data_IF_471607221731
#
_entry.id   IF_471607221731
#
_cell.length_a   1.000
_cell.length_b   1.000
_cell.length_c   1.000
_cell.angle_alpha   90.00
_cell.angle_beta   90.00
_cell.angle_gamma   90.00
#
_symmetry.space_group_name_H-M   'P 1'
#
loop_
_entity.id
_entity.type
_entity.pdbx_description
1 polymer ?
#
# COMPACT_ATOMS: atom_id res chain seq x y z
N UNK A 1 -6.66 -40.51 -22.92
CA UNK A 1 -5.80 -40.18 -22.38
C UNK A 1 -5.56 -38.96 -21.62
N UNK A 2 -5.72 -37.79 -22.35
CA UNK A 2 -5.83 -36.66 -21.43
C UNK A 2 -6.69 -36.33 -20.32
N UNK A 3 -7.98 -36.91 -20.97
CA UNK A 3 -8.87 -36.52 -19.87
C UNK A 3 -9.26 -37.59 -18.80
N UNK A 4 -8.80 -38.76 -19.07
CA UNK A 4 -8.73 -39.88 -18.40
C UNK A 4 -7.28 -39.96 -16.88
N UNK A 5 -6.35 -39.35 -17.32
CA UNK A 5 -5.45 -38.92 -16.57
C UNK A 5 -6.60 -37.41 -15.48
N UNK A 6 -6.79 -36.39 -16.47
CA UNK A 6 -7.66 -35.63 -15.72
C UNK A 6 -8.28 -35.86 -14.53
N UNK A 7 -9.47 -37.52 -14.36
CA UNK A 7 -10.29 -38.13 -13.71
C UNK A 7 -9.63 -38.48 -12.77
N UNK A 8 -8.31 -39.06 -12.66
CA UNK A 8 -7.36 -39.68 -11.62
C UNK A 8 -7.31 -38.78 -10.68
N UNK A 9 -6.73 -37.52 -11.22
CA UNK A 9 -5.93 -36.54 -10.86
C UNK A 9 -7.24 -35.64 -9.94
N UNK A 10 -8.28 -35.32 -10.20
CA UNK A 10 -9.49 -34.97 -9.98
C UNK A 10 -9.68 -34.37 -8.57
N UNK A 11 -9.23 -35.59 -7.75
CA UNK A 11 -9.35 -35.88 -6.46
C UNK A 11 -8.45 -35.09 -5.58
N UNK A 12 -6.91 -34.98 -6.05
CA UNK A 12 -6.02 -34.42 -5.78
C UNK A 12 -5.91 -33.04 -6.37
N UNK A 13 -5.78 -32.71 -7.23
CA UNK A 13 -6.04 -30.86 -7.91
C UNK A 13 -5.92 -29.82 -6.74
N UNK A 14 -7.44 -29.84 -6.64
CA UNK A 14 -7.94 -28.74 -5.17
C UNK A 14 -6.22 -28.86 -4.32
N UNK A 15 -6.15 -29.63 -3.67
CA UNK A 15 -4.90 -29.78 -3.28
C UNK A 15 -3.63 -29.29 -3.79
N UNK A 16 -2.99 -29.71 -4.45
CA UNK A 16 -2.05 -29.02 -5.76
C UNK A 16 -2.14 -27.34 -6.18
N UNK A 17 -3.26 -27.59 -6.22
CA UNK A 17 -3.55 -25.93 -6.70
C UNK A 17 -3.35 -25.38 -5.38
N UNK A 18 -4.13 -25.45 -4.24
CA UNK A 18 -3.53 -24.85 -2.57
C UNK A 18 -1.86 -25.02 -2.35
N UNK A 19 -1.25 -25.84 -2.65
CA UNK A 19 -0.06 -26.36 -2.37
C UNK A 19 0.85 -25.02 -3.56
N UNK A 20 0.31 -25.24 -4.65
CA UNK A 20 1.08 -24.13 -5.30
C UNK A 20 0.97 -22.57 -4.81
N UNK A 21 -0.14 -22.53 -4.25
CA UNK A 21 -0.34 -21.12 -4.01
C UNK A 21 0.16 -20.46 -2.79
N UNK A 22 0.25 -21.38 -1.97
CA UNK A 22 0.74 -21.77 0.10
C UNK A 22 2.24 -21.42 -0.49
N UNK A 23 3.15 -22.23 -1.63
CA UNK A 23 4.50 -22.59 -2.07
C UNK A 23 4.85 -20.92 -2.19
N UNK A 24 4.10 -20.34 -3.28
CA UNK A 24 4.25 -19.26 -3.69
C UNK A 24 3.87 -18.16 -2.78
N UNK A 25 3.63 -17.83 -1.76
CA UNK A 25 4.01 -17.16 -0.84
C UNK A 25 5.03 -17.02 0.02
N UNK A 26 5.93 -18.51 -0.04
CA UNK A 26 6.96 -19.07 1.30
C UNK A 26 8.20 -18.42 0.13
N UNK A 27 8.05 -17.81 -0.79
CA UNK A 27 8.98 -17.82 -2.47
C UNK A 27 9.74 -16.30 -2.05
N UNK A 28 10.91 -15.57 -2.31
CA UNK A 28 11.42 -14.78 -2.54
C UNK A 28 11.48 -14.32 -3.90
N UNK A 29 11.92 -15.33 -4.22
CA UNK A 29 12.08 -14.95 -6.20
C UNK A 29 10.86 -14.46 -6.77
N UNK A 30 11.21 -13.81 -7.29
CA UNK A 30 9.50 -13.67 -8.05
C UNK A 30 9.60 -14.10 -9.48
N UNK A 31 10.44 -14.82 -9.98
CA UNK A 31 10.40 -15.96 -11.10
C UNK A 31 9.47 -17.23 -10.44
N UNK A 32 9.83 -17.45 -9.83
CA UNK A 32 8.94 -18.62 -8.86
C UNK A 32 8.34 -18.47 -8.45
N UNK A 33 7.76 -17.53 -7.36
CA UNK A 33 6.23 -16.87 -7.35
C UNK A 33 5.27 -17.29 -8.79
N UNK A 34 5.66 -16.88 -9.80
CA UNK A 34 5.02 -16.57 -10.94
C UNK A 34 4.25 -18.09 -11.64
N UNK A 35 5.71 -19.07 -11.50
CA UNK A 35 5.65 -19.99 -11.67
C UNK A 35 4.45 -20.74 -11.40
N UNK A 36 5.07 -20.65 -10.33
CA UNK A 36 3.92 -21.41 -9.41
C UNK A 36 2.19 -20.92 -9.05
N UNK A 37 2.15 -20.06 -9.22
CA UNK A 37 1.03 -18.83 -9.65
C UNK A 37 0.17 -19.27 -11.02
N UNK A 38 0.86 -18.96 -11.83
CA UNK A 38 0.60 -19.56 -13.20
C UNK A 38 0.13 -21.33 -13.08
N UNK A 39 1.04 -22.23 -12.72
CA UNK A 39 0.59 -23.44 -12.15
C UNK A 39 -1.08 -23.55 -11.41
N UNK A 40 -0.83 -22.88 -9.91
CA UNK A 40 -2.09 -22.94 -9.92
C UNK A 40 -3.23 -22.25 -10.39
N UNK A 41 -3.23 -21.36 -11.67
CA UNK A 41 -4.18 -20.47 -12.12
C UNK A 41 -4.75 -21.77 -12.98
N UNK A 42 -3.85 -22.14 -13.88
CA UNK A 42 -4.32 -23.50 -14.79
C UNK A 42 -4.82 -24.70 -14.27
N UNK A 43 -4.31 -25.18 -13.29
CA UNK A 43 -5.50 -26.30 -12.24
C UNK A 43 -6.78 -25.79 -11.43
N UNK A 44 -7.14 -24.81 -11.34
CA UNK A 44 -7.77 -24.15 -10.87
C UNK A 44 -9.22 -24.16 -12.13
N UNK A 45 -8.59 -23.71 -13.39
CA UNK A 45 -9.85 -24.01 -14.24
C UNK A 45 -10.46 -25.05 -14.25
N UNK A 46 -9.85 -26.32 -13.77
CA UNK A 46 -10.62 -27.75 -14.14
C UNK A 46 -10.94 -27.97 -12.31
N UNK A 47 -11.09 -26.96 -11.08
CA UNK A 47 -11.46 -27.36 -9.68
C UNK A 47 -12.68 -26.26 -10.07
N UNK A 48 -14.45 -27.29 -9.86
CA UNK A 48 -15.28 -26.36 -9.82
C UNK A 48 -15.45 -25.89 -8.58
N UNK A 49 -14.96 -26.05 -7.51
CA UNK A 49 -15.34 -25.91 -5.94
C UNK A 49 -14.42 -25.04 -5.13
N UNK A 50 -12.95 -24.41 -6.23
CA UNK A 50 -12.32 -23.75 -5.61
C UNK A 50 -12.07 -22.35 -5.47
N UNK A 51 -12.01 -22.05 -4.13
CA UNK A 51 -12.53 -20.35 -3.55
C UNK A 51 -11.56 -19.34 -4.12
N UNK A 52 -12.33 -18.44 -4.99
CA UNK A 52 -11.71 -17.72 -6.43
C UNK A 52 -10.65 -16.57 -5.33
N UNK A 53 -11.54 -16.43 -3.81
CA UNK A 53 -10.71 -15.20 -3.28
C UNK A 53 -9.71 -15.50 -2.85
N UNK A 54 -9.06 -16.82 -2.92
CA UNK A 54 -7.93 -17.74 -2.38
C UNK A 54 -6.58 -16.88 -2.92
N UNK A 55 -7.02 -17.51 -4.11
CA UNK A 55 -5.54 -16.88 -5.57
C UNK A 55 -5.36 -15.60 -5.29
N UNK A 56 -6.57 -14.58 -5.29
CA UNK A 56 -6.20 -13.31 -5.61
C UNK A 56 -5.65 -12.55 -4.55
N UNK A 57 -6.41 -13.45 -2.80
CA UNK A 57 -5.36 -12.42 -1.87
C UNK A 57 -4.26 -12.69 -2.01
N UNK A 58 -3.73 -14.31 -1.98
CA UNK A 58 -2.17 -14.41 -2.17
C UNK A 58 -1.18 -13.26 -3.33
N UNK A 59 -2.21 -13.27 -4.44
CA UNK A 59 -1.72 -12.58 -5.40
C UNK A 59 -1.44 -10.97 -5.17
N UNK A 60 -2.83 -10.41 -4.20
CA UNK A 60 -2.59 -8.88 -3.73
C UNK A 60 -1.36 -8.73 -2.31
N UNK A 61 -0.77 -9.96 -1.91
CA UNK A 61 -0.17 -10.11 -0.76
C UNK A 61 0.94 -10.21 -0.89
N UNK A 62 1.75 -10.97 -2.08
CA UNK A 62 3.02 -11.05 -3.09
C UNK A 62 3.24 -9.97 -3.60
N UNK A 63 2.40 -8.85 -4.10
CA UNK A 63 2.53 -7.68 -4.69
C UNK A 63 3.07 -6.69 -3.47
N UNK A 64 2.73 -6.16 -2.56
CA UNK A 64 2.90 -5.70 -1.59
C UNK A 64 4.59 -6.15 -0.81
N UNK A 65 4.46 -7.18 -0.79
CA UNK A 65 5.87 -8.15 -0.25
C UNK A 65 6.84 -7.97 -1.01
N UNK A 66 6.79 -8.21 -2.55
CA UNK A 66 7.55 -8.13 -3.93
C UNK A 66 8.04 -6.68 -3.43
N UNK A 67 7.12 -5.69 -3.81
CA UNK A 67 6.89 -4.03 -3.91
C UNK A 67 8.42 -3.38 -2.45
N UNK A 68 7.51 -4.10 -0.61
CA UNK A 68 8.51 -4.01 0.15
C UNK A 68 10.12 -4.31 -0.12
N UNK A 69 10.50 -5.84 -0.22
CA UNK A 69 11.16 -6.28 -0.57
C UNK A 69 12.48 -5.84 -1.91
N UNK A 70 11.93 -4.86 -2.69
CA UNK A 70 13.12 -4.43 -3.41
C UNK A 70 13.91 -3.86 -2.90
N UNK A 71 15.22 -3.54 -3.60
CA UNK A 71 16.53 -3.57 -2.78
C UNK A 71 16.43 -1.62 -2.56
N UNK A 72 15.53 -0.96 -3.42
CA UNK A 72 15.11 0.65 -2.96
C UNK A 72 14.89 0.92 -1.66
N UNK A 73 13.68 -0.56 -1.24
CA UNK A 73 13.12 -0.15 -0.10
C UNK A 73 13.41 -0.71 1.46
N UNK A 74 14.02 -2.43 0.38
CA UNK A 74 15.00 -3.12 1.53
C UNK A 74 14.05 -3.88 2.79
N UNK A 75 13.07 -3.77 2.51
CA UNK A 75 12.20 -4.61 4.22
C UNK A 75 12.11 -6.42 3.78
N UNK A 76 12.68 -6.82 4.13
CA UNK A 76 12.56 -8.59 4.03
C UNK A 76 11.75 -9.29 4.83
N UNK A 77 10.38 -8.71 4.81
CA UNK A 77 9.05 -9.79 5.60
C UNK A 77 8.81 -10.30 4.22
N UNK A 78 8.72 -11.46 5.22
CA UNK A 78 7.81 -12.96 5.33
C UNK A 78 6.32 -13.15 4.92
N UNK A 79 5.67 -14.19 4.15
CA UNK A 79 4.06 -13.65 4.73
C UNK A 79 3.34 -14.01 5.89
N UNK A 80 4.06 -14.68 6.81
CA UNK A 80 3.57 -14.97 8.41
C UNK A 80 4.40 -13.69 8.83
N UNK A 81 5.39 -12.85 8.90
CA UNK A 81 5.47 -11.82 9.84
C UNK A 81 4.78 -10.77 9.03
N UNK A 82 3.89 -10.70 7.58
CA UNK A 82 3.03 -9.64 6.80
C UNK A 82 1.52 -9.70 8.06
N UNK A 83 1.20 -11.18 7.72
CA UNK A 83 0.09 -11.64 8.47
C UNK A 83 0.16 -11.13 10.32
N UNK A 84 1.28 -11.64 10.91
CA UNK A 84 0.94 -11.52 11.93
C UNK A 84 1.46 -9.21 12.20
N UNK A 85 2.34 -8.81 11.36
CA UNK A 85 2.74 -7.24 11.67
C UNK A 85 1.21 -6.81 11.07
N UNK A 86 0.01 -6.95 10.15
CA UNK A 86 -0.93 -5.97 9.29
C UNK A 86 -0.74 -4.68 8.50
N UNK A 87 -1.13 -4.63 7.53
CA UNK A 87 -0.54 -3.64 7.03
C UNK A 87 -0.99 -1.94 6.71
N UNK A 88 -1.98 -1.93 8.15
CA UNK A 88 -1.50 -0.69 8.73
C UNK A 88 -0.27 -0.48 9.46
N UNK A 89 0.79 -1.11 10.26
CA UNK A 89 1.50 -1.28 10.72
C UNK A 89 2.83 -1.23 9.81
N UNK A 90 2.61 -1.68 8.40
CA UNK A 90 3.84 -1.77 6.91
C UNK A 90 3.78 -0.40 6.65
N UNK A 91 2.60 0.18 6.76
CA UNK A 91 2.62 1.37 6.08
C UNK A 91 3.60 2.61 7.34
N UNK A 92 2.70 2.45 8.67
CA UNK A 92 3.63 3.13 10.01
C UNK A 92 5.24 2.91 9.44
N UNK A 93 5.33 1.81 9.25
CA UNK A 93 7.51 1.69 9.05
C UNK A 93 7.57 2.08 7.79
N UNK A 94 6.93 2.16 6.99
CA UNK A 94 7.10 2.74 5.42
C UNK A 94 7.58 4.56 5.81
N UNK A 95 6.69 5.22 6.33
CA UNK A 95 6.11 6.52 6.86
C UNK A 95 7.90 6.87 7.62
N UNK A 96 8.05 6.33 8.46
CA UNK A 96 9.05 6.49 9.66
C UNK A 96 10.81 6.20 8.64
N UNK A 97 10.45 5.37 7.43
CA UNK A 97 11.68 5.19 6.65
C UNK A 97 11.61 6.50 6.03
N UNK A 98 10.68 7.06 5.66
CA UNK A 98 10.62 8.49 4.95
C UNK A 98 9.80 8.10 3.14
N UNK A 99 9.81 6.42 2.79
CA UNK A 99 9.55 5.81 2.03
C UNK A 99 8.04 6.10 2.00
N UNK A 100 6.95 7.23 1.49
CA UNK A 100 6.16 7.84 1.48
C UNK A 100 5.47 7.51 0.39
N UNK A 101 6.22 7.39 -0.52
CA UNK A 101 5.77 7.17 -2.02
C UNK A 101 4.88 5.59 -2.22
N UNK A 102 5.97 4.54 -1.46
CA UNK A 102 5.67 3.62 -1.16
C UNK A 102 4.50 3.26 -0.86
N UNK A 103 4.34 3.73 0.57
CA UNK A 103 3.20 3.74 1.87
C UNK A 103 2.31 4.31 0.92
N UNK A 104 1.87 5.35 0.29
CA UNK A 104 0.81 6.07 -0.28
C UNK A 104 -0.28 4.77 -1.13
N UNK A 105 0.72 4.24 -2.24
CA UNK A 105 0.84 3.22 -2.86
C UNK A 105 0.14 1.96 -2.68
N UNK A 106 0.69 1.74 -1.98
CA UNK A 106 0.17 0.11 -1.05
C UNK A 106 -0.84 0.79 -0.20
N UNK A 107 -1.31 2.27 0.09
CA UNK A 107 -2.94 1.98 0.78
C UNK A 107 -3.53 2.73 0.06
N UNK A 108 -3.42 3.09 -1.60
CA UNK A 108 -3.90 3.04 -2.71
C UNK A 108 -4.51 1.14 -2.61
N UNK A 109 -3.40 0.33 -2.79
CA UNK A 109 -3.85 -0.99 -3.17
C UNK A 109 -5.02 -1.38 -2.62
N UNK A 110 -4.64 -1.23 -1.45
CA UNK A 110 -5.51 -1.62 0.13
C UNK A 110 -6.35 -1.18 -0.16
N UNK A 111 -6.98 -0.38 -0.45
CA UNK A 111 -8.25 1.09 -0.21
C UNK A 111 -7.72 1.30 1.26
N UNK A 112 -6.79 1.27 1.84
CA UNK A 112 -6.67 1.98 3.27
C UNK A 112 -6.84 3.58 3.20
N UNK A 113 -7.07 4.19 4.27
CA UNK A 113 -7.14 5.64 4.14
C UNK A 113 -5.69 6.46 4.15
N UNK A 114 -5.32 7.18 3.06
CA UNK A 114 -4.05 7.70 2.85
C UNK A 114 -3.67 8.77 3.92
N UNK A 115 -4.29 9.16 5.24
CA UNK A 115 -4.85 10.23 5.17
C UNK A 115 -3.07 10.61 6.12
N UNK A 116 -2.98 9.29 6.91
CA UNK A 116 -1.51 9.57 7.65
C UNK A 116 -0.42 9.61 7.21
N UNK A 117 0.00 9.21 5.92
CA UNK A 117 0.96 8.92 4.90
C UNK A 117 1.21 10.42 4.18
N UNK A 118 -0.27 10.84 3.43
CA UNK A 118 0.11 12.68 3.24
C UNK A 118 0.29 13.50 4.28
N UNK A 119 -0.22 13.24 6.10
CA UNK A 119 0.01 14.29 6.99
C UNK A 119 1.43 14.30 7.29
N UNK A 120 2.13 12.93 7.54
CA UNK A 120 3.38 12.72 7.73
C UNK A 120 4.55 13.41 6.95
N UNK A 121 3.87 12.75 5.28
CA UNK A 121 4.62 13.57 4.14
C UNK A 121 5.04 15.14 4.17
N UNK A 122 4.09 15.57 4.57
CA UNK A 122 3.13 17.13 4.61
C UNK A 122 4.56 17.67 5.94
N UNK A 123 4.28 17.27 7.15
CA UNK A 123 5.56 17.81 7.82
C UNK A 123 6.95 17.55 7.54
N UNK A 124 6.77 16.19 7.46
CA UNK A 124 8.47 15.71 6.88
C UNK A 124 9.01 16.91 5.32
N UNK A 125 8.54 17.04 4.53
CA UNK A 125 8.23 18.27 3.50
C UNK A 125 8.82 19.90 4.18
N UNK A 126 7.64 19.98 4.92
CA UNK A 126 7.80 21.06 5.80
C UNK A 126 9.38 21.56 6.42
N UNK A 127 9.61 20.50 7.21
CA UNK A 127 10.77 20.20 8.02
C UNK A 127 12.34 20.34 7.19
N UNK A 128 12.20 20.04 6.36
CA UNK A 128 13.17 19.35 5.27
C UNK A 128 13.44 20.09 4.18
N UNK A 129 12.27 21.76 4.18
CA UNK A 129 12.82 22.50 3.04
C UNK A 129 12.73 23.99 3.46
N UNK A 130 13.62 24.30 4.19
CA UNK A 130 13.87 25.64 4.84
C UNK A 130 14.05 26.69 3.72
N UNK A 131 14.64 26.49 2.85
CA UNK A 131 15.20 26.83 1.64
C UNK A 131 13.84 27.49 0.74
N UNK A 132 13.00 26.81 0.34
CA UNK A 132 11.87 26.88 -0.09
C UNK A 132 10.96 28.48 0.27
N UNK A 133 10.96 28.85 -0.24
CA UNK A 133 9.49 30.35 0.11
C UNK A 133 7.70 29.97 -0.13
N UNK A 134 7.78 30.03 1.01
CA UNK A 134 6.63 29.63 1.73
C UNK A 134 5.27 29.64 0.51
N UNK A 135 5.32 30.70 -0.32
CA UNK A 135 4.10 30.42 -1.16
C UNK A 135 4.31 29.15 -2.18
N UNK A 136 5.92 28.88 -2.42
CA UNK A 136 5.83 28.01 -3.59
C UNK A 136 5.83 26.45 -2.55
N UNK A 137 6.15 26.74 -1.27
CA UNK A 137 6.08 25.25 -0.95
C UNK A 137 4.46 25.05 -0.47
N UNK A 138 3.96 26.04 -0.21
CA UNK A 138 2.08 25.87 -0.09
C UNK A 138 1.59 25.38 -1.18
N UNK A 139 1.79 25.73 -2.50
CA UNK A 139 1.46 24.77 -3.92
C UNK A 139 1.77 23.50 -3.79
N UNK A 140 3.42 22.71 -3.44
CA UNK A 140 3.30 21.80 -3.21
C UNK A 140 2.29 20.95 -2.54
N UNK A 141 2.79 21.68 -1.18
CA UNK A 141 1.10 21.10 -0.26
C UNK A 141 -0.22 20.62 -0.89
N UNK A 142 -0.45 22.15 -1.22
CA UNK A 142 -2.21 21.94 -2.10
C UNK A 142 -2.25 20.82 -2.39
N UNK A 143 -1.06 20.31 -3.78
CA UNK A 143 -1.16 19.62 -4.78
C UNK A 143 -1.41 18.12 -3.96
N UNK A 144 -0.83 18.00 -2.79
CA UNK A 144 -1.01 16.38 -2.16
C UNK A 144 -1.84 16.39 -1.25
N UNK A 145 -2.37 17.27 -0.81
CA UNK A 145 -3.94 17.54 0.49
C UNK A 145 -5.17 16.80 -0.64
N UNK A 146 -5.06 17.51 -1.71
CA UNK A 146 -6.48 17.64 -2.16
C UNK A 146 -6.30 15.77 -2.54
N UNK A 147 -5.76 15.11 -2.48
CA UNK A 147 -5.86 13.75 -2.72
C UNK A 147 -6.68 12.91 -1.66
N UNK A 148 -6.90 14.18 -0.15
CA UNK A 148 -7.17 13.25 0.60
C UNK A 148 -8.31 14.13 1.51
N UNK A 149 -9.39 14.23 1.45
CA UNK A 149 -10.91 15.08 2.11
C UNK A 149 -10.74 15.08 3.63
N UNK A 150 -10.35 14.17 4.24
CA UNK A 150 -10.35 14.22 5.46
C UNK A 150 -9.55 14.81 6.24
N UNK A 151 -8.10 15.46 5.22
CA UNK A 151 -6.76 15.84 6.10
C UNK A 151 -7.36 17.02 7.13
N UNK A 152 -6.71 17.05 8.22
CA UNK A 152 -6.86 18.58 8.87
C UNK A 152 -5.32 19.03 8.59
N UNK A 153 -5.89 20.39 7.95
CA UNK A 153 -4.91 21.94 7.78
C UNK A 153 -4.39 22.34 8.85
N UNK A 154 -5.09 22.22 9.87
CA UNK A 154 -4.74 22.79 11.54
C UNK A 154 -3.45 22.23 12.20
N UNK A 155 -3.88 20.60 11.69
CA UNK A 155 -2.54 19.89 12.69
C UNK A 155 -1.15 20.13 11.83
N UNK A 156 -1.38 20.45 9.92
CA UNK A 156 -0.20 20.57 9.20
C UNK A 156 -0.08 22.02 9.25
N UNK A 157 -0.62 22.92 9.90
CA UNK A 157 -0.35 24.85 10.21
C UNK A 157 0.70 24.74 11.52
N UNK A 158 -0.51 23.48 12.43
CA UNK A 158 0.69 24.02 13.44
C UNK A 158 1.98 22.96 13.61
N UNK A 159 2.44 22.18 12.73
CA UNK A 159 3.87 21.65 12.60
C UNK A 159 4.45 22.56 11.70
N UNK A 160 4.13 23.68 10.73
CA UNK A 160 4.49 24.64 10.34
C UNK A 160 4.97 25.82 11.17
N UNK A 161 4.40 26.06 12.12
CA UNK A 161 4.36 26.86 13.16
C UNK A 161 5.66 26.98 14.11
N UNK A 162 5.39 25.32 14.51
CA UNK A 162 6.15 25.13 15.55
C UNK A 162 7.79 24.71 14.76
N UNK A 163 7.95 24.69 13.07
CA UNK A 163 9.21 24.27 12.68
C UNK A 163 9.67 25.98 12.20
N UNK A 164 9.03 27.18 12.77
CA UNK A 164 9.65 28.17 12.32
C UNK A 164 9.08 29.28 11.53
N UNK A 165 7.70 28.77 10.59
CA UNK A 165 7.11 29.25 9.21
C UNK A 165 6.32 29.51 9.52
N UNK A 166 5.85 30.39 10.47
CA UNK A 166 4.59 31.20 10.58
C UNK A 166 3.60 31.52 9.65
N UNK A 167 4.20 32.16 8.21
CA UNK A 167 3.74 32.71 7.80
C UNK A 167 2.85 31.31 6.91
N UNK A 168 3.92 30.25 6.31
CA UNK A 168 3.18 29.20 5.54
C UNK A 168 2.08 28.65 6.63
N UNK A 169 2.62 28.93 8.22
CA UNK A 169 1.07 28.47 9.08
C UNK A 169 -0.09 29.16 8.33
N UNK A 170 -0.16 30.29 8.57
CA UNK A 170 -1.27 31.41 8.40
C UNK A 170 -1.49 30.99 6.75
N UNK A 171 -1.07 30.87 6.11
CA UNK A 171 -1.30 30.48 4.69
C UNK A 171 -2.41 28.99 4.75
N UNK A 172 -1.48 28.15 5.28
CA UNK A 172 -2.02 26.66 5.33
C UNK A 172 -3.76 26.63 5.63
N UNK A 173 -3.87 27.90 6.80
CA UNK A 173 -5.33 27.67 7.68
C UNK A 173 -6.24 28.36 7.16
N UNK A 174 -5.44 29.45 5.96
CA UNK A 174 -6.66 29.96 4.83
C UNK A 174 -7.04 29.13 3.93
N UNK A 175 -6.47 28.74 3.50
CA UNK A 175 -6.66 27.25 2.57
C UNK A 175 -7.14 26.20 2.94
N UNK A 176 -7.83 26.04 4.40
CA UNK A 176 -8.85 25.02 4.83
C UNK A 176 -9.95 25.77 4.24
N UNK A 177 -10.54 24.35 3.09
CA UNK A 177 -11.53 24.71 2.77
C UNK A 177 -12.81 24.66 3.43
N UNK A 178 -13.35 26.04 3.73
CA UNK A 178 -14.61 25.69 4.73
C UNK A 178 -15.42 25.19 4.35
N UNK A 179 -15.80 24.50 5.35
CA UNK A 179 -16.83 23.46 5.41
C UNK A 179 -18.39 24.28 5.85
N UNK A 180 -18.23 25.17 4.35
CA UNK A 180 -19.64 25.82 4.47
C UNK A 180 -20.59 25.03 3.68
N UNK A 181 -21.09 24.47 4.87
CA UNK A 181 -22.78 23.90 3.80
C UNK A 181 -22.52 23.60 2.32
N UNK A 182 -22.04 22.26 2.12
CA UNK A 182 -22.94 21.59 1.11
C UNK A 182 -24.15 20.37 1.59
N UNK A 183 -24.56 20.69 2.72
CA UNK A 183 -26.32 20.24 2.76
C UNK A 183 -26.95 21.03 2.04
N UNK A 184 -26.91 20.36 0.70
CA UNK A 184 -28.53 20.35 0.14
C UNK A 184 -28.68 19.16 -0.91
#
# INVERSE_FOLDING_TARGET
QADENLRLIRSSLAEAVETCIDAAGHEFDVSRQRTLLRAASYGRAFCSQFPRDHFQEMCKILRVLNAVRNHEIGIPLSIQQYKLLTAPVLIGRLINANHHLVALRISEYLNLNPEVVIMHWACAKITASPAIQDSALLEILLDKLKLCKGISYAAIAAHADNSGRRKLAALIVDHEPHSSKQAC
#
